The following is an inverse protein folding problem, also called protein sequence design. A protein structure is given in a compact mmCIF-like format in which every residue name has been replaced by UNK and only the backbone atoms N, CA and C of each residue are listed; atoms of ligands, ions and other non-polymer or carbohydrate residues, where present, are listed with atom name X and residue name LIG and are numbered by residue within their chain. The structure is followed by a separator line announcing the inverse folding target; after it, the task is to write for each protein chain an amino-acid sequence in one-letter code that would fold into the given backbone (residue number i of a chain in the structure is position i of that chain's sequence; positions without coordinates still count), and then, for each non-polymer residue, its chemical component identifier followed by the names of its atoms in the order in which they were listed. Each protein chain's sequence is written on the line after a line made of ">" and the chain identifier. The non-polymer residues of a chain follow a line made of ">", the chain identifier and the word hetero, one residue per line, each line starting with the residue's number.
data_IF_704213240926
#
_entry.id   IF_704213240926
#
_cell.length_a   1.000
_cell.length_b   1.000
_cell.length_c   1.000
_cell.angle_alpha   90.00
_cell.angle_beta   90.00
_cell.angle_gamma   90.00
#
_symmetry.space_group_name_H-M   'P 1'
#
loop_
_entity.id
_entity.type
_entity.pdbx_description
1 polymer ?
#
# COMPACT_ATOMS: atom_id res chain seq x y z
N UNK A 1 -3.57 -46.72 0.72
CA UNK A 1 -2.77 -45.14 0.16
C UNK A 1 -3.82 -44.06 0.00
N UNK A 2 -3.49 -43.19 0.94
CA UNK A 2 -4.53 -41.95 1.98
C UNK A 2 -3.60 -41.12 1.96
N UNK A 3 -3.02 -40.06 0.57
CA UNK A 3 -3.26 -38.73 0.47
C UNK A 3 -3.10 -37.96 -0.87
N UNK A 4 -4.39 -37.35 -1.31
CA UNK A 4 -3.80 -36.40 -1.44
C UNK A 4 -4.55 -35.09 -1.80
N UNK A 5 -5.69 -34.87 -0.64
CA UNK A 5 -6.46 -34.01 -0.14
C UNK A 5 -5.45 -32.58 0.52
N UNK A 6 -4.87 -32.65 1.15
CA UNK A 6 -4.07 -31.59 1.63
C UNK A 6 -3.25 -30.55 1.02
N UNK A 7 -2.88 -30.82 -0.38
CA UNK A 7 -2.17 -29.67 -0.92
C UNK A 7 -3.45 -29.15 -2.17
N UNK A 8 -4.60 -29.77 -2.17
CA UNK A 8 -5.22 -28.62 -3.09
C UNK A 8 -5.85 -27.28 -2.56
N UNK A 9 -5.64 -27.36 -0.78
CA UNK A 9 -6.35 -26.56 0.22
C UNK A 9 -5.66 -25.10 0.27
N UNK A 10 -4.06 -25.37 -0.02
CA UNK A 10 -3.12 -25.02 0.23
C UNK A 10 -2.56 -24.41 -1.43
N UNK A 11 -2.74 -24.71 -2.30
CA UNK A 11 -2.71 -24.00 -3.20
C UNK A 11 -3.73 -23.37 -4.13
N UNK A 12 -5.43 -23.61 -3.39
CA UNK A 12 -6.29 -22.39 -3.45
C UNK A 12 -6.06 -21.12 -2.75
N UNK A 13 -5.79 -21.60 -1.41
CA UNK A 13 -5.59 -20.70 -0.61
C UNK A 13 -4.19 -19.77 -1.12
N UNK A 14 -3.15 -20.05 -1.66
CA UNK A 14 -2.16 -19.33 -2.13
C UNK A 14 -2.92 -18.62 -3.89
N UNK A 15 -3.29 -19.35 -4.50
CA UNK A 15 -3.82 -18.37 -5.78
C UNK A 15 -4.74 -16.97 -5.29
N UNK A 16 -5.45 -17.36 -4.11
CA UNK A 16 -6.69 -16.10 -3.68
C UNK A 16 -5.37 -15.13 -2.72
N UNK A 17 -4.82 -15.62 -1.87
CA UNK A 17 -3.51 -14.72 -2.12
C UNK A 17 -2.66 -13.61 -2.90
N UNK A 18 -2.48 -14.23 -3.82
CA UNK A 18 -1.88 -13.28 -4.86
C UNK A 18 -2.78 -12.82 -5.75
N UNK A 19 -3.73 -13.41 -5.76
CA UNK A 19 -4.69 -12.00 -6.50
C UNK A 19 -5.48 -11.31 -5.61
N UNK A 20 -5.72 -11.07 -4.49
CA UNK A 20 -5.76 -10.10 -3.87
C UNK A 20 -4.55 -9.16 -3.79
N UNK A 21 -3.38 -9.68 -3.60
CA UNK A 21 -1.83 -8.76 -3.54
C UNK A 21 -2.34 -7.76 -5.15
N UNK A 22 -1.93 -8.78 -6.52
CA UNK A 22 -2.33 -7.98 -7.23
C UNK A 22 -3.59 -7.05 -7.18
N UNK A 23 -4.40 -6.77 -6.96
CA UNK A 23 -5.91 -6.05 -7.21
C UNK A 23 -5.76 -4.76 -5.53
N UNK A 24 -4.23 -4.89 -5.02
CA UNK A 24 -4.17 -4.27 -3.67
C UNK A 24 -2.94 -3.43 -4.81
N UNK A 25 -2.01 -4.36 -5.11
CA UNK A 25 -1.02 -3.30 -5.94
C UNK A 25 -1.70 -2.34 -7.29
N UNK A 26 -2.73 -2.83 -8.00
CA UNK A 26 -2.95 -2.06 -9.00
C UNK A 26 -3.76 -0.53 -8.57
N UNK A 27 -4.47 -0.74 -7.38
CA UNK A 27 -5.52 -0.16 -6.74
C UNK A 27 -4.09 1.14 -6.35
N UNK A 28 -3.41 0.75 -5.38
CA UNK A 28 -1.98 1.52 -5.24
C UNK A 28 -0.90 2.32 -6.83
N UNK A 29 -0.88 1.61 -7.42
CA UNK A 29 -0.82 2.32 -8.75
C UNK A 29 -1.52 3.70 -9.15
N UNK A 30 -3.07 3.11 -9.08
CA UNK A 30 -4.13 3.68 -9.17
C UNK A 30 -4.01 4.94 -8.29
N UNK A 31 -3.99 4.79 -6.86
CA UNK A 31 -3.43 6.08 -5.83
C UNK A 31 -2.60 7.23 -6.58
N UNK A 32 -1.31 6.21 -6.46
CA UNK A 32 -0.20 7.16 -6.91
C UNK A 32 -0.40 8.32 -8.27
N UNK A 33 -1.11 7.93 -8.72
CA UNK A 33 -1.13 8.80 -10.39
C UNK A 33 -2.35 9.80 -9.69
N UNK A 34 -3.12 9.69 -8.80
CA UNK A 34 -3.94 10.44 -7.96
C UNK A 34 -3.57 11.50 -7.44
N UNK A 35 -2.06 11.11 -6.81
CA UNK A 35 -1.18 11.91 -5.50
C UNK A 35 -0.72 12.75 -6.48
N UNK A 36 -0.18 12.24 -7.57
CA UNK A 36 0.66 12.91 -8.64
C UNK A 36 -0.11 14.19 -9.20
N UNK A 37 -1.59 13.71 -9.72
CA UNK A 37 -1.80 14.86 -10.28
C UNK A 37 -2.13 15.91 -9.20
N UNK A 38 -2.99 15.64 -8.01
CA UNK A 38 -3.38 15.95 -7.17
C UNK A 38 -2.19 17.29 -6.59
N UNK A 39 -1.02 16.66 -6.09
CA UNK A 39 0.15 17.23 -5.70
C UNK A 39 0.69 18.60 -6.74
N UNK A 40 0.44 17.91 -7.99
CA UNK A 40 0.79 18.71 -9.71
C UNK A 40 -0.26 20.48 -9.26
N UNK A 41 -1.54 20.14 -8.73
CA UNK A 41 -2.32 20.98 -8.83
C UNK A 41 -2.99 21.49 -7.21
N UNK A 42 -2.14 20.93 -6.46
CA UNK A 42 -2.44 21.54 -5.03
C UNK A 42 -3.22 21.23 -4.42
N UNK A 43 -3.75 20.35 -4.78
CA UNK A 43 -5.14 19.73 -3.69
C UNK A 43 -5.10 19.18 -2.73
N UNK A 44 -4.83 19.80 -1.50
CA UNK A 44 -4.59 19.26 -0.78
C UNK A 44 -6.28 18.49 -0.33
N UNK A 45 -7.24 18.99 -0.42
CA UNK A 45 -8.58 18.65 -0.38
C UNK A 45 -8.59 17.04 -0.31
N UNK A 46 -8.73 17.22 -1.92
CA UNK A 46 -8.62 15.97 -2.63
C UNK A 46 -7.15 14.66 -1.98
N UNK A 47 -5.96 15.50 -1.49
CA UNK A 47 -5.09 14.14 -1.11
C UNK A 47 -4.90 13.58 0.08
N UNK A 48 -6.10 14.15 1.20
CA UNK A 48 -6.18 13.45 2.61
C UNK A 48 -7.27 12.66 2.57
N UNK A 49 -8.58 12.62 1.75
CA UNK A 49 -9.00 11.16 1.59
C UNK A 49 -8.59 9.72 1.35
N UNK A 50 -7.04 10.51 -0.05
CA UNK A 50 -6.66 8.95 -0.10
C UNK A 50 -5.72 8.92 0.64
N UNK A 51 -5.01 9.48 1.21
CA UNK A 51 -4.10 9.11 2.65
C UNK A 51 -4.64 8.23 3.25
N UNK A 52 -6.33 8.59 3.89
CA UNK A 52 -6.97 7.71 4.67
C UNK A 52 -7.31 6.16 3.92
N UNK A 53 -7.67 6.02 2.84
CA UNK A 53 -7.74 5.31 1.97
C UNK A 53 -6.69 4.10 2.09
N UNK A 54 -5.20 4.48 1.53
CA UNK A 54 -4.55 3.73 1.59
C UNK A 54 -3.90 3.29 3.32
N UNK A 55 -4.21 3.99 4.37
CA UNK A 55 -4.08 3.69 5.22
C UNK A 55 -4.78 2.22 5.74
N UNK A 56 -6.36 2.22 4.87
CA UNK A 56 -7.26 1.58 4.99
C UNK A 56 -7.39 0.03 4.25
N UNK A 57 -6.44 0.46 3.12
CA UNK A 57 -5.68 -1.09 2.57
C UNK A 57 -5.15 -2.15 3.47
N UNK A 58 -5.21 -3.77 3.11
CA UNK A 58 -4.40 -4.70 3.15
C UNK A 58 -3.44 -4.81 2.54
N UNK A 59 -2.34 -3.81 3.30
CA UNK A 59 -1.05 -3.34 2.50
C UNK A 59 0.00 -5.11 2.63
N UNK A 60 0.09 -5.48 1.79
CA UNK A 60 1.12 -6.42 1.59
C UNK A 60 2.86 -5.65 1.18
N UNK A 61 3.94 -6.28 1.56
CA UNK A 61 5.21 -5.80 0.98
C UNK A 61 5.57 -5.49 -0.69
N UNK A 62 4.62 -6.64 -1.20
CA UNK A 62 5.47 -6.69 -2.94
C UNK A 62 3.84 -5.60 -3.38
N UNK A 63 2.78 -5.84 -3.03
CA UNK A 63 2.43 -4.13 -3.67
C UNK A 63 2.59 -2.90 -3.24
N UNK A 64 3.35 -2.80 -1.84
CA UNK A 64 3.58 -1.95 -2.00
C UNK A 64 5.25 -1.33 -2.41
N UNK A 65 6.16 -2.76 -2.89
CA UNK A 65 7.52 -2.49 -3.29
C UNK A 65 7.15 -2.00 -4.93
N UNK A 66 6.25 -2.71 -5.85
CA UNK A 66 5.92 -3.00 -7.04
C UNK A 66 5.02 -1.40 -7.56
N UNK A 67 4.33 -1.14 -6.42
CA UNK A 67 3.64 0.20 -6.67
C UNK A 67 4.35 1.31 -6.93
N UNK A 68 5.56 1.05 -5.96
CA UNK A 68 6.64 2.55 -5.36
C UNK A 68 5.35 3.38 -4.94
N UNK A 69 4.62 3.36 -4.71
CA UNK A 69 3.45 4.34 -4.00
C UNK A 69 4.48 5.60 -2.79
N UNK A 70 5.85 5.35 -2.05
CA UNK A 70 6.30 5.08 -0.80
C UNK A 70 6.96 6.99 -1.34
N UNK A 71 7.52 7.03 -2.10
CA UNK A 71 7.95 8.29 -2.45
C UNK A 71 7.22 9.42 -2.56
N UNK A 72 5.84 8.89 -3.26
CA UNK A 72 4.44 10.01 -3.34
C UNK A 72 4.12 10.46 -2.11
N UNK A 73 4.05 9.48 -1.47
CA UNK A 73 3.25 9.67 0.34
C UNK A 73 4.34 10.11 1.04
N UNK A 74 5.77 9.96 0.80
CA UNK A 74 6.99 10.94 1.25
C UNK A 74 6.87 12.04 1.11
N UNK A 75 6.71 12.94 -0.59
CA UNK A 75 6.28 13.97 -0.57
C UNK A 75 5.12 14.62 -0.07
N UNK A 76 3.87 13.78 0.34
CA UNK A 76 3.01 14.46 1.01
C UNK A 76 3.06 14.66 2.77
N UNK A 77 4.01 13.78 3.21
CA UNK A 77 4.87 13.87 4.40
C UNK A 77 5.30 15.25 4.93
N UNK A 78 6.21 15.44 3.97
CA UNK A 78 6.94 17.30 3.91
C UNK A 78 5.92 18.42 3.59
N UNK A 79 4.53 18.25 3.23
CA UNK A 79 3.65 19.18 2.89
C UNK A 79 3.51 20.18 3.57
N UNK A 80 3.49 21.57 3.23
CA UNK A 80 3.04 22.54 4.46
C UNK A 80 1.58 22.62 5.05
N UNK A 81 0.82 22.02 4.11
CA UNK A 81 -0.44 21.10 5.06
C UNK A 81 -0.27 20.06 6.10
N UNK A 82 -0.27 20.76 7.71
CA UNK A 82 0.13 19.96 8.57
C UNK A 82 -1.20 18.64 9.13
N UNK A 83 -2.17 18.55 7.82
CA UNK A 83 -3.46 17.47 8.20
C UNK A 83 -2.95 16.70 7.19
N UNK A 84 -2.27 16.97 6.18
CA UNK A 84 -2.27 16.08 4.98
C UNK A 84 -0.65 15.49 5.48
N UNK A 85 0.16 16.03 6.03
CA UNK A 85 1.47 15.76 6.25
C UNK A 85 1.14 14.60 7.45
N UNK A 86 0.42 14.72 8.69
CA UNK A 86 0.00 13.91 9.53
C UNK A 86 -0.47 12.78 9.20
N UNK A 87 -1.17 12.51 8.33
CA UNK A 87 -2.01 11.39 7.45
C UNK A 87 -1.24 10.56 6.50
N UNK A 88 -0.22 11.43 6.17
CA UNK A 88 0.63 10.96 5.06
C UNK A 88 2.24 10.42 6.41
N UNK A 89 2.49 10.80 7.42
CA UNK A 89 3.28 10.05 8.05
C UNK A 89 3.02 8.97 8.43
N UNK A 90 1.44 8.76 9.20
CA UNK A 90 0.67 7.47 9.20
C UNK A 90 0.77 6.06 8.28
N UNK A 91 0.72 6.68 7.00
CA UNK A 91 1.21 5.98 6.46
C UNK A 91 2.55 5.73 5.43
N UNK A 92 3.16 6.11 5.93
CA UNK A 92 4.62 5.90 6.07
C UNK A 92 4.89 5.31 7.03
N UNK A 93 4.57 5.26 7.99
CA UNK A 93 4.76 4.25 9.50
C UNK A 93 4.46 2.70 9.39
N UNK A 94 2.93 2.75 8.36
CA UNK A 94 2.53 1.56 8.28
C UNK A 94 3.40 0.32 7.04
N UNK A 95 3.95 1.12 6.17
CA UNK A 95 4.78 0.90 5.04
C UNK A 95 5.99 0.38 5.86
N UNK A 96 6.49 1.07 6.51
CA UNK A 96 7.55 0.35 7.49
C UNK A 96 7.33 -0.59 8.37
N UNK A 97 6.30 -0.82 8.85
CA UNK A 97 6.00 -2.04 9.55
C UNK A 97 5.94 -3.56 8.71
N UNK A 98 5.37 -2.95 7.55
CA UNK A 98 5.05 -3.96 6.20
C UNK A 98 6.47 -4.47 5.64
N UNK A 99 7.23 -3.22 5.40
CA UNK A 99 8.96 -3.73 5.37
C UNK A 99 8.96 -4.41 6.14
N UNK A 100 9.36 -4.29 7.63
CA UNK A 100 9.92 -5.11 8.92
C UNK A 100 9.43 -6.04 8.69
N UNK A 101 8.44 -6.32 8.91
CA UNK A 101 7.65 -7.43 8.68
C UNK A 101 8.09 -8.51 7.60
N UNK A 102 8.47 -8.33 6.43
CA UNK A 102 9.10 -9.43 5.48
C UNK A 102 10.63 -9.19 5.38
N UNK A 103 11.46 -8.15 6.54
CA UNK A 103 13.11 -8.11 6.73
C UNK A 103 13.00 -7.94 7.91
N UNK A 104 12.95 -8.83 8.99
CA UNK A 104 12.87 -9.10 10.24
C UNK A 104 14.87 -8.86 10.84
N UNK A 105 15.50 -8.96 9.68
CA UNK A 105 17.02 -8.87 9.75
C UNK A 105 17.50 -7.52 9.79
N UNK A 106 16.80 -6.16 9.17
CA UNK A 106 17.45 -4.96 8.77
C UNK A 106 16.62 -3.72 9.97
#
# INVERSE_FOLDING_TARGET
>A
TCQPVRDQAALATQKSNDRRALDVQDALKSMKLEICDKLSSDDVAGLIPIMDEVAQLPLTWDAVRESAIGKEIGRCSSHPDSLLAQKAKGVISKLHKVAKAERPLW
#
